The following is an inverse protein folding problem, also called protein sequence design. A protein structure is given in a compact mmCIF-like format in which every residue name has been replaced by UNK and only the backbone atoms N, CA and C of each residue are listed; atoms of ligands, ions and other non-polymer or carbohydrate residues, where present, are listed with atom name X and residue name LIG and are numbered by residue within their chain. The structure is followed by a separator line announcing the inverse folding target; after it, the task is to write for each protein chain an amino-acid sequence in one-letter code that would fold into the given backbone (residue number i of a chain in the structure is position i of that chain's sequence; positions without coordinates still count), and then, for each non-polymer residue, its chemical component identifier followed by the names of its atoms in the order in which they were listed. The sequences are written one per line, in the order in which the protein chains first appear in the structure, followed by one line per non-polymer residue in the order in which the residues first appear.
data_IF_603711178518
#
_entry.id   IF_603711178518
#
_cell.length_a   1.000
_cell.length_b   1.000
_cell.length_c   1.000
_cell.angle_alpha   90.00
_cell.angle_beta   90.00
_cell.angle_gamma   90.00
#
_symmetry.space_group_name_H-M   'P 1'
#
loop_
_entity.id
_entity.type
_entity.pdbx_description
1 polymer ?
#
# COMPACT_ATOMS: atom_id res chain seq x y z
N UNK A 1 -27.90 -8.80 -1.52
CA UNK A 1 -26.46 -8.00 -0.65
C UNK A 1 -25.73 -8.95 -0.66
N UNK A 2 -24.35 -8.43 -0.97
CA UNK A 2 -23.16 -9.12 -0.90
C UNK A 2 -22.23 -8.55 0.72
N UNK A 3 -22.38 -9.45 1.32
CA UNK A 3 -22.11 -8.78 2.83
C UNK A 3 -20.58 -8.24 2.66
N UNK A 4 -19.85 -7.05 3.54
CA UNK A 4 -18.68 -6.07 2.82
C UNK A 4 -18.39 -6.32 4.34
N UNK A 5 -16.89 -7.26 4.67
CA UNK A 5 -16.27 -7.70 5.22
C UNK A 5 -15.31 -6.16 6.05
N UNK A 6 -15.12 -5.74 7.22
CA UNK A 6 -14.48 -4.65 7.45
C UNK A 6 -13.22 -5.26 7.68
N UNK A 7 -12.19 -4.72 7.18
CA UNK A 7 -10.62 -5.39 6.72
C UNK A 7 -9.39 -3.65 7.35
N UNK A 8 -8.92 -4.18 8.44
CA UNK A 8 -7.89 -3.64 8.94
C UNK A 8 -6.50 -3.51 8.10
N UNK A 9 -5.92 -2.51 7.83
CA UNK A 9 -4.69 -2.41 7.31
C UNK A 9 -4.08 -1.18 8.33
N UNK A 10 -2.34 -1.86 8.66
CA UNK A 10 -1.38 -0.31 8.94
C UNK A 10 -0.35 -0.39 7.68
N UNK A 11 0.08 1.08 7.80
CA UNK A 11 0.89 1.42 6.74
C UNK A 11 1.64 2.85 7.45
N UNK A 12 2.78 2.88 6.20
CA UNK A 12 3.32 3.96 6.69
C UNK A 12 3.34 5.13 5.36
N UNK A 13 2.98 6.29 5.14
CA UNK A 13 2.83 7.08 3.94
C UNK A 13 3.80 7.79 4.29
N UNK A 14 4.45 8.07 3.03
CA UNK A 14 5.87 8.92 2.57
C UNK A 14 5.29 10.12 1.67
N UNK A 15 5.60 11.30 2.10
CA UNK A 15 5.14 12.25 1.56
C UNK A 15 5.78 13.42 1.72
N UNK A 16 6.05 14.69 0.75
CA UNK A 16 5.48 15.83 1.26
C UNK A 16 4.88 16.28 2.21
N UNK A 17 5.21 17.13 3.34
CA UNK A 17 3.74 18.11 4.26
C UNK A 17 2.47 17.90 3.49
N UNK A 18 2.00 18.44 2.35
CA UNK A 18 0.90 18.74 1.86
C UNK A 18 0.23 17.77 1.58
N UNK A 19 1.52 16.83 0.39
CA UNK A 19 0.81 15.56 0.02
C UNK A 19 0.11 14.36 1.39
N UNK A 20 0.95 14.33 2.26
CA UNK A 20 0.69 13.52 3.42
C UNK A 20 -1.00 14.97 4.76
N UNK A 21 -0.68 15.55 4.41
CA UNK A 21 -2.24 16.37 4.48
C UNK A 21 -3.52 16.25 3.64
N UNK A 22 -3.46 16.33 2.69
CA UNK A 22 -4.20 15.86 1.47
C UNK A 22 -4.64 14.70 1.84
N UNK A 23 -3.60 13.45 1.31
CA UNK A 23 -4.21 11.93 1.94
C UNK A 23 -4.70 11.95 3.51
N UNK A 24 -3.97 12.03 4.33
CA UNK A 24 -5.44 12.11 6.00
C UNK A 24 -6.15 12.61 5.50
N UNK A 25 -6.92 14.12 4.99
CA UNK A 25 -8.03 14.64 5.30
C UNK A 25 -8.92 13.99 4.15
N UNK A 26 -8.35 13.28 3.44
CA UNK A 26 -9.39 12.46 2.01
C UNK A 26 -10.16 10.95 3.09
N UNK A 27 -8.91 10.34 3.88
CA UNK A 27 -9.04 9.34 4.80
C UNK A 27 -10.17 9.63 5.99
N UNK A 28 -9.66 10.54 6.14
CA UNK A 28 -10.49 11.00 7.58
C UNK A 28 -12.00 11.21 6.92
N UNK A 29 -12.32 12.20 6.37
CA UNK A 29 -13.17 12.41 5.30
C UNK A 29 -13.99 10.99 5.22
N UNK A 30 -13.15 9.88 4.60
CA UNK A 30 -13.83 8.22 4.48
C UNK A 30 -14.35 7.38 5.51
N UNK A 31 -13.50 8.07 7.06
CA UNK A 31 -13.84 7.61 7.70
C UNK A 31 -13.39 6.37 8.03
N UNK A 32 -11.65 6.48 7.33
CA UNK A 32 -11.15 4.84 7.21
C UNK A 32 -10.13 4.68 8.41
N UNK A 33 -9.80 5.99 9.21
CA UNK A 33 -8.53 6.24 10.10
C UNK A 33 -8.74 5.90 11.25
N UNK A 34 -8.19 5.04 11.38
CA UNK A 34 -8.16 4.17 13.10
C UNK A 34 -7.49 4.96 14.06
N UNK A 35 -6.15 5.69 13.27
CA UNK A 35 -5.30 5.99 14.25
C UNK A 35 -4.48 6.68 13.31
N UNK A 36 -3.69 8.08 13.62
CA UNK A 36 -2.51 8.28 12.93
C UNK A 36 -1.61 8.88 13.84
N UNK A 37 -0.03 8.52 13.12
CA UNK A 37 0.70 9.25 14.63
C UNK A 37 1.40 10.11 14.39
N UNK A 38 2.49 10.49 14.78
CA UNK A 38 3.12 11.67 14.88
C UNK A 38 3.98 11.52 13.04
N UNK A 39 4.03 13.05 12.85
CA UNK A 39 4.75 12.95 11.51
C UNK A 39 6.32 13.06 11.73
N UNK A 40 7.06 12.01 11.12
CA UNK A 40 8.55 12.14 10.97
C UNK A 40 9.58 12.94 9.93
N UNK A 41 10.54 13.76 9.99
CA UNK A 41 11.15 13.97 9.04
C UNK A 41 12.18 13.09 8.57
N UNK A 42 12.11 13.16 7.34
CA UNK A 42 13.30 12.33 6.65
C UNK A 42 14.55 13.29 6.45
N UNK A 43 15.59 12.03 6.01
CA UNK A 43 16.63 13.04 5.88
C UNK A 43 17.59 12.42 4.91
N UNK A 44 18.71 13.24 4.65
CA UNK A 44 19.48 12.33 2.81
C UNK A 44 18.89 12.45 1.60
N UNK A 45 18.55 11.75 0.89
CA UNK A 45 17.99 11.50 -0.29
C UNK A 45 16.79 12.40 -0.24
N UNK A 46 15.97 11.63 0.97
CA UNK A 46 14.57 12.12 1.03
C UNK A 46 14.37 13.83 1.69
N UNK A 47 15.42 14.08 1.90
CA UNK A 47 14.97 15.71 2.38
C UNK A 47 14.04 16.27 1.92
N UNK A 48 13.27 17.06 3.34
CA UNK A 48 11.93 17.86 2.46
C UNK A 48 10.94 16.44 2.53
N UNK A 49 10.97 15.42 2.39
CA UNK A 49 9.79 14.40 2.84
C UNK A 49 9.41 14.14 4.70
N UNK A 50 8.48 13.83 5.05
CA UNK A 50 8.43 13.23 5.93
C UNK A 50 7.56 12.00 6.11
N UNK A 51 6.88 10.82 7.18
CA UNK A 51 6.50 10.15 6.90
C UNK A 51 5.77 9.89 8.23
N UNK A 52 4.52 9.13 8.11
CA UNK A 52 3.30 8.87 9.15
C UNK A 52 2.83 7.73 9.25
N UNK A 53 2.72 7.56 10.45
CA UNK A 53 1.91 5.89 10.51
C UNK A 53 0.52 6.03 10.59
N UNK A 54 -0.14 5.29 9.66
CA UNK A 54 -1.68 5.21 9.94
C UNK A 54 -2.08 3.55 10.00
N UNK A 55 -3.31 3.71 11.00
CA UNK A 55 -4.22 2.39 11.06
C UNK A 55 -5.31 2.93 10.20
N UNK A 56 -5.72 1.95 9.74
CA UNK A 56 -6.92 2.55 8.72
C UNK A 56 -7.75 0.94 8.73
N UNK A 57 -9.27 0.93 8.66
CA UNK A 57 -10.36 0.63 8.52
C UNK A 57 -10.84 0.45 7.07
N UNK A 58 -11.38 -0.28 5.93
CA UNK A 58 -11.91 -0.25 5.00
C UNK A 58 -13.26 -1.41 5.03
N UNK A 59 -14.11 -1.44 4.09
CA UNK A 59 -14.88 -2.33 3.77
C UNK A 59 -14.34 -3.05 2.23
N UNK A 60 -14.03 -4.29 2.87
CA UNK A 60 -14.04 -5.34 1.50
C UNK A 60 -14.90 -5.44 0.86
N UNK A 61 -14.70 -5.44 -0.41
CA UNK A 61 -15.91 -6.39 -1.46
C UNK A 61 -15.95 -8.05 -0.55
N UNK A 62 -16.82 -8.92 -0.75
CA UNK A 62 -16.53 -10.06 -0.31
C UNK A 62 -15.67 -10.81 -1.16
N UNK A 63 -14.56 -12.32 -0.91
CA UNK A 63 -14.15 -12.72 -1.71
C UNK A 63 -15.11 -13.19 -2.86
N UNK A 64 -14.78 -12.74 -4.28
CA UNK A 64 -15.42 -13.96 -5.25
C UNK A 64 -15.95 -15.33 -4.62
N UNK A 65 -16.11 -16.25 -4.89
CA UNK A 65 -16.46 -17.67 -4.86
C UNK A 65 -15.06 -17.96 -5.70
N UNK A 66 -14.03 -19.16 -5.26
CA UNK A 66 -12.93 -19.26 -6.34
C UNK A 66 -13.69 -20.40 -7.38
N UNK A 67 -12.55 -19.86 -8.17
CA UNK A 67 -13.01 -19.91 -9.27
C UNK A 67 -12.49 -21.86 -9.55
N UNK A 68 -14.03 -22.56 -10.10
CA UNK A 68 -14.00 -24.05 -9.86
C UNK A 68 -13.01 -24.74 -10.95
N UNK A 69 -12.19 -26.05 -10.84
CA UNK A 69 -11.48 -26.21 -11.35
C UNK A 69 -11.29 -26.58 -13.30
N UNK A 70 -12.47 -26.01 -13.49
CA UNK A 70 -12.35 -25.89 -14.92
C UNK A 70 -11.91 -24.63 -15.28
N UNK A 71 -11.74 -23.83 -14.74
CA UNK A 71 -11.36 -22.13 -14.54
C UNK A 71 -9.43 -22.02 -15.12
N UNK A 72 -9.05 -23.25 -14.90
CA UNK A 72 -7.16 -23.13 -15.37
C UNK A 72 -7.29 -22.95 -17.02
N UNK A 73 -7.33 -21.40 -17.39
CA UNK A 73 -6.96 -21.54 -18.90
C UNK A 73 -5.38 -20.76 -18.03
N UNK A 74 -4.39 -21.37 -18.61
CA UNK A 74 -3.15 -20.95 -18.40
C UNK A 74 -3.55 -19.52 -18.74
N UNK A 75 -3.31 -18.29 -17.47
CA UNK A 75 -2.99 -17.17 -17.43
C UNK A 75 -1.31 -17.35 -17.63
N UNK A 76 -0.98 -17.12 -19.46
CA UNK A 76 0.70 -16.40 -19.82
C UNK A 76 0.31 -14.62 -19.48
N UNK A 77 0.70 -14.35 -18.36
CA UNK A 77 1.22 -13.50 -17.88
C UNK A 77 2.42 -13.63 -17.19
N UNK A 78 3.15 -13.87 -17.60
CA UNK A 78 5.42 -14.32 -17.28
C UNK A 78 4.98 -13.09 -16.70
N UNK A 79 4.55 -12.78 -15.05
CA UNK A 79 4.99 -12.16 -14.19
C UNK A 79 6.42 -12.90 -13.91
N UNK A 80 7.32 -12.70 -14.77
CA UNK A 80 8.48 -12.52 -14.38
C UNK A 80 9.28 -11.87 -13.18
N UNK A 81 9.53 -12.95 -12.29
CA UNK A 81 10.24 -12.94 -10.97
C UNK A 81 11.53 -12.22 -11.05
N UNK A 82 11.56 -10.54 -10.68
CA UNK A 82 12.13 -9.54 -10.55
C UNK A 82 13.26 -10.22 -9.32
N UNK A 83 14.35 -11.09 -9.89
CA UNK A 83 15.98 -10.91 -9.06
C UNK A 83 15.80 -9.93 -8.80
N UNK A 84 15.79 -9.46 -7.41
CA UNK A 84 15.89 -8.14 -6.88
C UNK A 84 17.82 -8.29 -6.29
N UNK A 85 18.11 -9.46 -6.28
CA UNK A 85 19.57 -9.51 -5.86
C UNK A 85 20.67 -9.13 -7.19
N UNK A 86 20.91 -9.64 -8.39
CA UNK A 86 20.77 -9.22 -9.21
C UNK A 86 20.89 -7.83 -9.91
N UNK A 87 19.99 -6.53 -9.43
CA UNK A 87 19.20 -6.11 -9.68
C UNK A 87 20.51 -5.01 -8.81
N UNK A 88 20.34 -5.37 -7.20
CA UNK A 88 21.57 -4.75 -6.33
C UNK A 88 22.79 -4.65 -6.88
N UNK A 89 23.03 -5.77 -7.58
CA UNK A 89 24.47 -6.14 -7.85
C UNK A 89 24.99 -4.79 -8.53
N UNK A 90 24.27 -4.86 -9.81
CA UNK A 90 24.05 -3.53 -10.60
C UNK A 90 24.35 -1.97 -10.93
N UNK A 91 23.53 -1.78 -9.23
CA UNK A 91 23.55 -0.50 -8.54
C UNK A 91 25.05 -0.16 -8.11
N UNK A 92 25.27 -1.15 -7.59
CA UNK A 92 27.04 -1.14 -6.70
C UNK A 92 28.06 -1.41 -7.92
N UNK A 93 28.10 -1.40 -9.13
CA UNK A 93 29.13 -1.53 -9.66
C UNK A 93 29.33 -0.37 -10.87
N UNK A 94 28.26 0.69 -10.26
CA UNK A 94 28.32 2.16 -10.77
C UNK A 94 28.82 3.11 -10.16
#
# INVERSE_FOLDING_TARGET
MTASRLVGAEMWAIGTAAELDAITAVLTAAGQIIHSGTRHRMAGADTGRYRIYLRLTFAAPAPAPAPGPASRRPATHEAAVLDLDAARARRRAV
#
